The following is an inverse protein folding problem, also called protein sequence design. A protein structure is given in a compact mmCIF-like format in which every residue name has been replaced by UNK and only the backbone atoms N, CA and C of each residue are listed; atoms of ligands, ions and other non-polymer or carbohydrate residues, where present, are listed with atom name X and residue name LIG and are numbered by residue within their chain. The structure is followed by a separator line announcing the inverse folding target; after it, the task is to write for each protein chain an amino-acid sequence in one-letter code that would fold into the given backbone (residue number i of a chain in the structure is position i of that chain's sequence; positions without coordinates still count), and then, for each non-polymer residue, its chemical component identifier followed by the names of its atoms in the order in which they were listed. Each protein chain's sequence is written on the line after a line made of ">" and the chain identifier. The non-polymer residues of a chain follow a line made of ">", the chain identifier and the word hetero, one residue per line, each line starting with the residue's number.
data_IF_873796213615
#
_entry.id   IF_873796213615
#
_cell.length_a   1.000
_cell.length_b   1.000
_cell.length_c   1.000
_cell.angle_alpha   90.00
_cell.angle_beta   90.00
_cell.angle_gamma   90.00
#
_symmetry.space_group_name_H-M   'P 1'
#
loop_
_entity.id
_entity.type
_entity.pdbx_description
1 polymer ?
#
# COMPACT_ATOMS: atom_id res chain seq x y z
N UNK A 1 67.92 25.44 -11.99
CA UNK A 1 67.18 23.75 -11.57
C UNK A 1 66.25 23.88 -11.00
N UNK A 2 66.77 24.23 -9.76
CA UNK A 2 66.15 23.84 -8.05
C UNK A 2 64.07 24.43 -8.29
N UNK A 3 65.00 26.07 -8.86
CA UNK A 3 63.31 26.71 -8.53
C UNK A 3 61.84 25.76 -9.49
N UNK A 4 62.56 25.57 -10.41
CA UNK A 4 61.57 24.91 -11.50
C UNK A 4 60.84 23.22 -10.84
N UNK A 5 62.08 22.94 -10.64
CA UNK A 5 61.50 21.79 -9.81
C UNK A 5 60.49 21.65 -8.41
N UNK A 6 61.38 23.01 -7.34
CA UNK A 6 59.94 23.23 -6.73
C UNK A 6 58.64 24.22 -7.46
N UNK A 7 58.69 24.69 -8.05
CA UNK A 7 57.24 25.15 -9.28
C UNK A 7 56.25 23.81 -9.83
N UNK A 8 57.44 22.90 -10.26
CA UNK A 8 56.35 21.36 -10.24
C UNK A 8 55.89 20.91 -9.53
N UNK A 9 56.45 20.84 -8.77
CA UNK A 9 55.76 20.02 -7.13
C UNK A 9 55.00 20.95 -6.25
N UNK A 10 54.74 22.10 -6.41
CA UNK A 10 53.50 23.05 -6.43
C UNK A 10 52.59 23.01 -6.70
N UNK A 11 52.79 23.11 -8.13
CA UNK A 11 51.90 22.54 -9.06
C UNK A 11 51.29 21.05 -9.11
N UNK A 12 51.96 20.17 -9.28
CA UNK A 12 51.35 18.67 -8.85
C UNK A 12 50.86 18.50 -7.44
N UNK A 13 51.02 19.48 -6.36
CA UNK A 13 50.30 19.42 -5.16
C UNK A 13 48.97 20.31 -4.72
N UNK A 14 49.02 21.22 -6.34
CA UNK A 14 47.89 22.01 -6.24
C UNK A 14 46.63 21.04 -7.46
N UNK A 15 47.18 20.22 -8.59
CA UNK A 15 46.15 19.60 -9.45
C UNK A 15 45.69 18.38 -8.29
N UNK A 16 46.46 17.84 -7.23
CA UNK A 16 45.82 16.56 -6.75
C UNK A 16 45.02 17.13 -5.56
N UNK A 17 44.68 18.44 -4.95
CA UNK A 17 43.87 18.63 -4.15
C UNK A 17 42.44 19.52 -4.94
N UNK A 18 42.53 19.78 -6.11
CA UNK A 18 41.88 20.14 -7.33
C UNK A 18 40.72 18.88 -7.32
N UNK A 19 41.90 17.53 -7.67
CA UNK A 19 41.34 16.47 -8.61
C UNK A 19 40.35 15.35 -7.29
N UNK A 20 41.10 15.90 -6.00
CA UNK A 20 40.56 15.77 -4.70
C UNK A 20 39.31 16.40 -4.08
N UNK A 21 38.60 17.57 -4.44
CA UNK A 21 37.51 18.21 -4.87
C UNK A 21 36.55 17.82 -5.37
N UNK A 22 37.03 17.65 -6.58
CA UNK A 22 36.21 16.73 -7.79
C UNK A 22 36.10 15.66 -7.65
N UNK A 23 37.07 14.91 -6.90
CA UNK A 23 36.01 13.48 -6.88
C UNK A 23 34.76 13.50 -5.80
N UNK A 24 35.23 14.12 -4.45
CA UNK A 24 34.47 14.57 -3.42
C UNK A 24 32.91 15.20 -3.86
N UNK A 25 33.14 16.33 -4.48
CA UNK A 25 31.82 16.61 -5.41
C UNK A 25 31.23 16.04 -5.91
N UNK A 26 31.54 15.18 -7.21
CA UNK A 26 31.11 14.13 -7.61
C UNK A 26 30.55 12.82 -7.06
N UNK A 27 31.12 12.56 -5.73
CA UNK A 27 30.73 11.83 -4.93
C UNK A 27 29.41 12.40 -4.09
N UNK A 28 29.02 13.32 -3.91
CA UNK A 28 28.15 14.38 -3.39
C UNK A 28 26.58 14.14 -4.27
N UNK A 29 26.85 14.65 -5.48
CA UNK A 29 26.23 14.41 -6.35
C UNK A 29 25.40 12.95 -6.99
N UNK A 30 26.42 12.05 -6.79
CA UNK A 30 25.40 10.36 -6.79
C UNK A 30 24.52 10.20 -5.71
N UNK A 31 25.33 10.62 -4.70
CA UNK A 31 23.72 9.98 -3.27
C UNK A 31 22.83 10.36 -3.39
N UNK A 32 22.57 11.70 -4.18
CA UNK A 32 21.02 12.47 -4.38
C UNK A 32 20.48 11.84 -5.10
N UNK A 33 20.34 9.95 -5.51
CA UNK A 33 19.80 9.28 -6.54
C UNK A 33 17.91 9.42 -5.65
N UNK A 34 17.13 9.85 -6.57
CA UNK A 34 15.81 9.74 -5.77
C UNK A 34 14.90 8.39 -5.38
N UNK A 35 14.75 8.38 -3.82
CA UNK A 35 13.55 7.82 -3.65
C UNK A 35 12.38 7.96 -4.43
N UNK A 36 12.35 6.86 -5.30
CA UNK A 36 11.28 7.72 -5.82
C UNK A 36 10.23 6.04 -5.15
N UNK A 37 10.21 6.66 -3.74
CA UNK A 37 9.27 5.89 -2.92
C UNK A 37 8.01 5.87 -3.44
N UNK A 38 6.91 5.18 -4.16
CA UNK A 38 5.80 5.20 -4.35
C UNK A 38 4.73 5.33 -3.14
N UNK A 39 4.37 5.90 -2.86
CA UNK A 39 3.31 6.24 -1.80
C UNK A 39 2.26 6.06 -2.11
N UNK A 40 2.02 4.88 -1.19
CA UNK A 40 0.74 4.29 -0.46
C UNK A 40 0.45 4.91 0.31
N UNK A 41 0.97 5.96 0.81
CA UNK A 41 0.41 6.94 1.69
C UNK A 41 -0.56 8.13 1.02
N UNK A 42 -0.54 8.05 -0.78
CA UNK A 42 -1.50 9.04 -0.77
C UNK A 42 -2.70 8.76 -0.92
N UNK A 43 -3.51 7.60 -1.18
CA UNK A 43 -4.87 7.15 -0.86
C UNK A 43 -5.38 7.38 0.65
N UNK A 44 -4.06 6.66 1.53
CA UNK A 44 -4.50 6.63 3.17
C UNK A 44 -5.24 7.88 3.73
N UNK A 45 -4.67 9.44 3.24
CA UNK A 45 -5.28 10.95 3.49
C UNK A 45 -6.63 11.27 2.71
N UNK A 46 -6.47 10.13 2.00
CA UNK A 46 -8.21 11.20 1.40
C UNK A 46 -9.54 10.34 1.89
N UNK A 47 -9.53 9.19 2.15
CA UNK A 47 -10.25 8.55 3.10
C UNK A 47 -9.89 7.91 4.56
N UNK A 48 -10.98 8.38 5.53
CA UNK A 48 -10.94 8.25 6.86
C UNK A 48 -11.58 6.59 6.96
N UNK A 49 -10.92 5.85 7.54
CA UNK A 49 -11.94 4.40 7.46
C UNK A 49 -12.72 4.73 8.72
N UNK A 50 -13.72 4.61 8.53
CA UNK A 50 -15.19 4.59 9.67
C UNK A 50 -15.56 3.33 10.56
N UNK A 51 -15.63 2.07 10.02
CA UNK A 51 -15.39 1.89 10.56
C UNK A 51 -14.89 0.21 9.94
N UNK A 52 -15.09 -1.06 10.53
CA UNK A 52 -15.11 -2.67 9.90
C UNK A 52 -15.47 -3.23 10.83
N UNK A 53 -16.14 -4.75 10.04
CA UNK A 53 -16.98 -5.50 11.01
C UNK A 53 -15.96 -6.57 11.23
N UNK A 54 -16.10 -7.24 12.11
CA UNK A 54 -14.94 -8.30 12.68
C UNK A 54 -15.55 -9.94 11.49
N UNK A 55 -14.01 -10.32 11.04
CA UNK A 55 -13.78 -11.18 10.96
C UNK A 55 -14.14 -11.76 10.64
N UNK A 56 -15.51 -12.20 10.41
CA UNK A 56 -16.60 -13.85 10.65
C UNK A 56 -17.24 -13.87 9.71
N UNK A 57 -17.49 -13.09 8.42
CA UNK A 57 -18.08 -12.88 7.39
C UNK A 57 -17.09 -14.06 6.30
N UNK A 58 -17.51 -14.67 5.02
CA UNK A 58 -17.13 -16.21 4.43
C UNK A 58 -17.22 -15.87 3.23
N UNK A 59 -15.98 -15.07 3.06
CA UNK A 59 -15.53 -14.50 1.56
C UNK A 59 -16.50 -13.39 1.19
N UNK A 60 -16.77 -12.34 1.24
CA UNK A 60 -17.45 -10.99 1.47
C UNK A 60 -17.56 -10.79 -0.66
N UNK A 61 -18.53 -10.55 -1.05
CA UNK A 61 -18.36 -10.50 -2.27
C UNK A 61 -19.12 -9.02 -2.80
N UNK A 62 -20.27 -9.17 -2.26
CA UNK A 62 -20.77 -7.75 -2.43
C UNK A 62 -21.68 -7.04 -1.22
N UNK A 63 -22.09 -6.04 -0.98
CA UNK A 63 -23.07 -5.44 -0.50
C UNK A 63 -24.26 -4.62 -1.26
N UNK A 64 -25.25 -4.42 -0.85
CA UNK A 64 -26.58 -4.35 -0.88
C UNK A 64 -26.98 -3.09 0.26
N UNK A 65 -27.35 -1.90 0.27
CA UNK A 65 -27.86 -1.23 1.54
C UNK A 65 -29.31 -1.17 1.20
N UNK A 66 -30.23 -1.23 2.61
CA UNK A 66 -31.52 -1.20 2.44
C UNK A 66 -32.26 0.04 3.05
N UNK A 67 -32.80 1.58 2.30
CA UNK A 67 -32.46 2.38 3.23
C UNK A 67 -34.04 2.46 3.82
N UNK A 68 -34.93 1.41 3.53
CA UNK A 68 -36.51 1.56 4.81
C UNK A 68 -36.30 0.72 5.66
N UNK A 69 -35.09 0.30 5.75
CA UNK A 69 -34.89 -0.96 7.19
C UNK A 69 -33.08 -0.49 7.49
N UNK A 70 -32.57 0.13 7.13
CA UNK A 70 -31.29 0.76 7.75
C UNK A 70 -29.91 -0.52 7.87
N UNK A 71 -30.12 -1.52 6.72
CA UNK A 71 -29.49 -2.97 6.88
C UNK A 71 -29.02 -2.86 5.23
N UNK A 72 -27.85 -3.44 6.03
CA UNK A 72 -26.66 -4.23 4.88
C UNK A 72 -26.89 -5.82 4.59
N UNK A 73 -27.11 -6.10 3.25
CA UNK A 73 -27.16 -7.31 2.77
C UNK A 73 -25.71 -7.89 2.29
N UNK A 74 -25.16 -8.76 2.87
CA UNK A 74 -24.00 -9.09 2.48
C UNK A 74 -23.82 -10.23 1.74
N UNK A 75 -23.31 -10.40 0.58
CA UNK A 75 -23.01 -11.64 -0.18
C UNK A 75 -22.19 -12.47 0.17
N UNK A 76 -21.63 -14.07 0.58
CA UNK A 76 -20.79 -14.60 1.20
C UNK A 76 -20.63 -15.71 0.33
N UNK A 77 -19.55 -15.53 -0.60
CA UNK A 77 -19.15 -17.51 -0.97
C UNK A 77 -18.48 -18.38 0.30
N UNK A 78 -19.34 -19.39 0.49
CA UNK A 78 -18.55 -20.17 1.27
C UNK A 78 -18.51 -21.85 0.47
N UNK A 79 -17.51 -22.72 0.69
CA UNK A 79 -17.26 -23.28 0.54
C UNK A 79 -16.61 -23.34 -1.64
N UNK A 80 -16.62 -23.73 -2.35
CA UNK A 80 -15.91 -23.66 -3.65
C UNK A 80 -17.23 -22.90 -4.55
N UNK A 81 -16.58 -21.69 -4.80
CA UNK A 81 -17.00 -20.98 -5.70
C UNK A 81 -17.56 -21.40 -6.96
N UNK A 82 -16.73 -22.35 -7.90
CA UNK A 82 -17.33 -22.93 -8.88
C UNK A 82 -18.37 -24.18 -8.99
N UNK A 83 -18.57 -24.83 -7.78
CA UNK A 83 -19.55 -25.57 -7.47
C UNK A 83 -21.25 -24.98 -6.93
N UNK A 84 -22.19 -25.91 -7.07
CA UNK A 84 -23.25 -25.65 -6.85
C UNK A 84 -23.75 -26.75 -5.42
N UNK A 85 -22.97 -26.20 -4.58
CA UNK A 85 -22.79 -26.87 -2.99
C UNK A 85 -23.94 -26.36 -1.84
N UNK A 86 -24.33 -25.49 -2.18
CA UNK A 86 -25.55 -24.88 -1.39
C UNK A 86 -25.07 -24.22 0.00
N UNK A 87 -23.89 -23.91 -0.10
CA UNK A 87 -23.15 -23.52 1.08
C UNK A 87 -23.08 -21.98 1.46
N UNK A 88 -23.25 -21.25 0.08
CA UNK A 88 -23.31 -19.77 0.30
C UNK A 88 -24.74 -18.84 1.00
N UNK A 89 -24.39 -18.08 1.07
CA UNK A 89 -25.72 -17.25 2.27
C UNK A 89 -25.36 -15.67 1.82
N UNK A 90 -26.78 -15.10 2.47
CA UNK A 90 -26.32 -13.71 2.84
C UNK A 90 -26.40 -13.27 4.24
N UNK A 91 -25.96 -12.25 4.90
CA UNK A 91 -26.15 -11.74 6.01
C UNK A 91 -26.32 -10.50 6.37
N UNK A 92 -26.92 -10.22 7.23
CA UNK A 92 -27.52 -8.90 7.65
C UNK A 92 -26.65 -8.04 8.66
N UNK A 93 -26.20 -6.87 8.00
CA UNK A 93 -25.34 -6.26 8.87
C UNK A 93 -26.33 -4.76 9.40
N UNK A 94 -25.73 -4.14 10.14
CA UNK A 94 -26.19 -2.57 10.36
C UNK A 94 -25.53 -1.49 9.75
N UNK A 95 -25.77 -0.31 9.55
CA UNK A 95 -24.45 0.69 8.87
C UNK A 95 -23.67 1.12 9.62
N UNK A 96 -23.45 0.65 10.88
CA UNK A 96 -21.96 0.70 11.61
C UNK A 96 -21.51 -0.76 11.48
N UNK A 97 -21.77 -1.34 10.77
CA UNK A 97 -21.09 -3.11 11.03
C UNK A 97 -20.96 -3.80 11.85
N UNK A 98 -22.49 -3.74 12.26
CA UNK A 98 -22.52 -4.89 13.84
C UNK A 98 -23.33 -5.76 13.04
N UNK A 99 -22.94 -6.72 13.23
CA UNK A 99 -23.78 -8.58 12.44
C UNK A 99 -24.99 -8.97 13.38
N UNK A 100 -25.93 -8.54 12.50
CA UNK A 100 -27.77 -8.37 13.13
C UNK A 100 -27.85 -10.34 12.72
N UNK A 101 -27.38 -10.67 11.84
CA UNK A 101 -27.33 -12.34 11.35
C UNK A 101 -26.56 -12.81 10.33
N UNK A 102 -25.48 -13.74 11.08
CA UNK A 102 -24.78 -14.27 9.65
C UNK A 102 -24.91 -15.20 8.98
N UNK A 103 -25.85 -15.53 8.92
CA UNK A 103 -26.85 -16.14 7.79
C UNK A 103 -28.00 -15.99 7.52
N UNK A 104 -28.73 -15.09 7.06
CA UNK A 104 -30.12 -14.83 7.52
C UNK A 104 -30.60 -15.64 5.83
N UNK A 105 -29.99 -16.15 4.84
CA UNK A 105 -30.86 -16.60 4.12
C UNK A 105 -29.08 -17.42 3.54
N UNK A 106 -29.24 -19.09 3.51
CA UNK A 106 -28.91 -19.94 3.20
C UNK A 106 -29.48 -20.99 2.35
N UNK A 107 -28.27 -21.99 1.57
CA UNK A 107 -28.68 -23.04 0.23
C UNK A 107 -27.99 -22.23 -1.16
N UNK A 108 -27.51 -21.12 -0.68
CA UNK A 108 -27.23 -20.84 -2.24
C UNK A 108 -25.83 -21.40 -2.63
N UNK A 109 -25.62 -20.57 -4.27
CA UNK A 109 -24.80 -21.21 -4.45
C UNK A 109 -23.57 -20.28 -5.33
N UNK A 110 -22.36 -19.70 -4.54
CA UNK A 110 -21.97 -18.66 -4.62
C UNK A 110 -22.26 -17.45 -5.27
N UNK A 111 -23.20 -16.94 -4.04
CA UNK A 111 -24.21 -15.95 -4.08
C UNK A 111 -22.87 -14.51 -4.77
#
# INVERSE_FOLDING_TARGET
>A
MFDRIFKMLKMKLMLSKIQTVYCFVVFLLITSGTNAQSDENFYSNLVDKKWATNQTLATPESVCYDANHDILYVSNVNGSSTKKDGKGYISRLTTEGDILDIKWIEGLNAP
#
